data_IF_729173822911
#
_entry.id   IF_729173822911
#
_cell.length_a   1.000
_cell.length_b   1.000
_cell.length_c   1.000
_cell.angle_alpha   90.00
_cell.angle_beta   90.00
_cell.angle_gamma   90.00
#
_symmetry.space_group_name_H-M   'P 1'
#
loop_
_entity.id
_entity.type
_entity.pdbx_description
1 polymer ?
#
# COMPACT_ATOMS: atom_id res chain seq x y z
N UNK A 1 -18.34 5.84 -1.28
CA UNK A 1 -18.61 5.70 0.36
C UNK A 1 -17.71 5.06 0.93
N UNK A 2 -17.25 5.30 1.97
CA UNK A 2 -16.38 4.93 2.95
C UNK A 2 -16.41 3.32 3.71
N UNK A 3 -16.13 2.77 3.11
CA UNK A 3 -16.00 1.27 4.03
C UNK A 3 -15.91 1.96 5.49
N UNK A 4 -17.28 1.64 6.35
CA UNK A 4 -17.47 1.54 7.73
C UNK A 4 -16.85 0.74 8.75
N UNK A 5 -16.28 -0.43 8.07
CA UNK A 5 -15.70 -1.25 8.71
C UNK A 5 -13.81 -0.95 8.80
N UNK A 6 -13.66 -0.24 7.86
CA UNK A 6 -12.07 -0.38 8.38
C UNK A 6 -11.84 1.41 8.25
N UNK A 7 -13.03 2.25 7.36
CA UNK A 7 -12.82 3.93 7.50
C UNK A 7 -11.84 3.99 6.36
N UNK A 8 -11.63 3.03 5.38
CA UNK A 8 -11.11 3.23 4.06
C UNK A 8 -9.93 3.40 3.90
N UNK A 9 -8.77 2.61 6.05
CA UNK A 9 -7.96 2.01 5.74
C UNK A 9 -7.71 0.98 5.02
N UNK A 10 -6.56 0.62 5.06
CA UNK A 10 -6.30 -1.27 4.19
C UNK A 10 -6.09 -2.10 5.26
N UNK A 11 -5.81 -1.81 6.57
CA UNK A 11 -6.06 -2.87 7.42
C UNK A 11 -6.97 -2.23 8.82
N UNK A 12 -7.39 -3.52 9.85
CA UNK A 12 -8.49 -3.02 10.55
C UNK A 12 -7.28 -3.24 11.88
N UNK A 13 -7.13 -2.18 12.85
CA UNK A 13 -6.33 -2.67 13.72
C UNK A 13 -7.27 -3.19 14.76
N UNK A 14 -6.72 -3.89 15.78
CA UNK A 14 -7.23 -4.30 17.31
C UNK A 14 -5.84 -4.87 17.90
N UNK A 15 -6.82 -4.98 19.16
CA UNK A 15 -5.99 -5.81 20.17
C UNK A 15 -6.42 -7.03 20.36
N UNK A 16 -5.75 -8.38 20.63
CA UNK A 16 -6.18 -9.28 20.55
C UNK A 16 -6.23 -9.85 22.60
N UNK A 17 -6.76 -10.79 23.10
CA UNK A 17 -6.83 -10.95 24.67
C UNK A 17 -5.92 -11.10 25.22
N UNK A 18 -4.71 -11.35 24.80
CA UNK A 18 -3.43 -10.83 25.61
C UNK A 18 -2.80 -9.72 25.68
N UNK A 19 -3.81 -8.77 24.98
CA UNK A 19 -3.15 -7.23 25.18
C UNK A 19 -2.51 -6.59 23.58
N UNK A 20 -2.48 -7.68 23.03
CA UNK A 20 -1.35 -7.44 22.27
C UNK A 20 -1.96 -6.55 20.49
N UNK A 21 -1.36 -5.61 20.39
CA UNK A 21 -1.76 -4.82 19.08
C UNK A 21 -1.33 -5.35 17.75
N UNK A 22 -2.66 -5.93 17.11
CA UNK A 22 -2.15 -6.77 15.64
C UNK A 22 -3.14 -6.01 14.84
N UNK A 23 -3.07 -6.83 13.61
CA UNK A 23 -3.93 -6.13 12.36
C UNK A 23 -4.42 -7.30 11.11
N UNK A 24 -5.21 -6.91 10.54
CA UNK A 24 -5.82 -7.77 9.86
C UNK A 24 -5.98 -6.88 8.30
N UNK A 25 -6.29 -7.59 7.14
CA UNK A 25 -6.99 -6.93 5.84
C UNK A 25 -8.63 -6.85 6.01
N UNK A 26 -9.01 -5.17 5.71
CA UNK A 26 -10.37 -5.35 5.26
C UNK A 26 -11.06 -6.80 4.56
N UNK A 27 -11.75 -7.54 5.21
CA UNK A 27 -12.63 -8.26 4.71
C UNK A 27 -13.98 -8.03 3.64
N UNK A 28 -14.08 -6.35 3.68
CA UNK A 28 -14.85 -6.10 2.89
C UNK A 28 -14.29 -5.41 1.36
N UNK A 29 -13.41 -4.01 1.97
CA UNK A 29 -12.53 -3.38 0.72
C UNK A 29 -11.79 -3.85 0.50
N UNK A 30 -10.30 -5.20 1.15
CA UNK A 30 -9.39 -5.63 1.26
C UNK A 30 -8.84 -6.98 1.39
N UNK A 31 -10.25 -7.53 0.58
CA UNK A 31 -10.10 -9.29 0.50
C UNK A 31 -8.99 -9.67 0.32
N UNK A 32 -8.29 -10.42 1.35
CA UNK A 32 -6.46 -11.05 1.00
C UNK A 32 -5.57 -10.51 0.77
N UNK A 33 -5.86 -8.86 0.88
CA UNK A 33 -4.46 -7.71 0.82
C UNK A 33 -4.59 -7.08 -0.84
N UNK A 34 -5.87 -7.67 -1.83
CA UNK A 34 -5.80 -7.12 -3.24
C UNK A 34 -5.62 -5.85 -3.40
N UNK A 35 -5.93 -4.81 -2.90
CA UNK A 35 -5.47 -3.44 -2.60
C UNK A 35 -4.54 -2.93 -2.39
N UNK A 36 -3.91 -3.62 -1.63
CA UNK A 36 -2.71 -3.15 -0.65
C UNK A 36 -1.33 -3.81 -2.09
N UNK A 37 -2.22 -4.70 -2.62
CA UNK A 37 -1.27 -5.46 -4.02
C UNK A 37 -1.13 -4.63 -4.83
N UNK A 38 -2.03 -4.33 -5.44
CA UNK A 38 -2.22 -3.27 -6.45
C UNK A 38 -1.41 -1.73 -6.20
N UNK A 39 -1.65 -1.44 -4.84
CA UNK A 39 -0.76 -0.10 -4.25
C UNK A 39 0.71 -0.72 -4.49
N UNK A 40 0.74 -1.77 -3.92
CA UNK A 40 2.27 -1.83 -4.47
C UNK A 40 2.68 -2.05 -5.45
N UNK A 41 2.03 -2.78 -6.61
CA UNK A 41 2.38 -2.57 -8.03
C UNK A 41 2.20 -1.44 -8.90
N UNK A 42 1.82 -0.35 -8.06
CA UNK A 42 1.50 1.07 -9.21
C UNK A 42 2.86 1.64 -8.58
N UNK A 43 2.96 1.37 -7.33
CA UNK A 43 4.21 2.42 -6.75
C UNK A 43 5.42 1.47 -7.24
N UNK A 44 5.44 0.78 -7.24
CA UNK A 44 6.83 -0.09 -8.40
C UNK A 44 7.04 -0.15 -9.67
N UNK A 45 6.15 0.40 -10.70
CA UNK A 45 5.94 1.05 -11.99
C UNK A 45 6.59 2.55 -11.09
N UNK A 46 5.77 3.63 -10.88
CA UNK A 46 6.31 4.89 -10.60
C UNK A 46 7.67 4.91 -10.15
N UNK A 47 8.18 3.99 -9.48
CA UNK A 47 9.52 4.16 -8.85
C UNK A 47 10.33 3.54 -9.46
N UNK A 48 9.96 2.64 -10.82
CA UNK A 48 11.09 2.23 -12.00
C UNK A 48 10.87 3.69 -13.25
N UNK A 49 10.04 4.36 -13.18
CA UNK A 49 9.90 5.66 -14.08
C UNK A 49 11.12 6.64 -13.17
N UNK A 50 10.76 7.21 -12.16
CA UNK A 50 11.90 8.02 -12.03
C UNK A 50 12.96 7.47 -11.46
N UNK A 51 13.67 6.06 -11.48
CA UNK A 51 14.64 5.88 -11.66
C UNK A 51 15.40 6.09 -12.69
N UNK A 52 14.41 5.60 -14.11
CA UNK A 52 14.92 6.48 -15.31
C UNK A 52 15.26 7.49 -15.79
N UNK A 53 14.15 8.29 -15.28
CA UNK A 53 14.22 9.85 -15.48
C UNK A 53 15.53 9.93 -14.34
N UNK A 54 15.56 9.99 -13.51
CA UNK A 54 17.15 10.37 -12.35
C UNK A 54 18.51 9.50 -13.71
N UNK A 55 18.41 8.64 -14.20
CA UNK A 55 19.24 8.27 -14.81
C UNK A 55 19.62 8.86 -16.07
N UNK A 56 18.36 9.22 -16.48
CA UNK A 56 18.50 10.04 -18.04
C UNK A 56 18.92 11.17 -17.55
N UNK A 57 18.81 12.14 -16.78
CA UNK A 57 19.14 13.39 -16.38
C UNK A 57 20.85 13.75 -16.03
N UNK A 58 20.98 12.58 -15.33
CA UNK A 58 22.78 12.29 -14.81
C UNK A 58 23.58 12.13 -16.38
N UNK A 59 22.99 11.25 -17.07
CA UNK A 59 23.58 11.15 -18.28
C UNK A 59 23.83 12.39 -19.74
N UNK A 60 22.61 13.35 -19.53
CA UNK A 60 22.73 14.23 -20.02
C UNK A 60 23.61 15.31 -19.73
N UNK A 61 23.95 15.60 -18.21
CA UNK A 61 24.70 16.90 -17.60
C UNK A 61 25.79 16.24 -17.62
N UNK A 62 26.24 15.29 -18.07
CA UNK A 62 28.16 14.84 -18.35
C UNK A 62 28.68 15.07 -19.46
#
# INVERSE_FOLDING_TARGET
MTCLRCNDELMIWYKTSLGWSTCEPCPVCNRNGEKVKDRIARLKKEHSQWQREANTETKNTK
#
